data_IF_078475220759
#
_entry.id   IF_078475220759
#
_cell.length_a   1.000
_cell.length_b   1.000
_cell.length_c   1.000
_cell.angle_alpha   90.00
_cell.angle_beta   90.00
_cell.angle_gamma   90.00
#
_symmetry.space_group_name_H-M   'P 1'
#
loop_
_entity.id
_entity.type
_entity.pdbx_description
1 polymer ?
#
# COMPACT_ATOMS: atom_id res chain seq x y z
N UNK A 1 24.45 -7.49 13.32
CA UNK A 1 23.23 -8.05 13.60
C UNK A 1 22.25 -6.75 13.47
N UNK A 2 21.57 -6.66 12.39
CA UNK A 2 20.34 -5.85 12.65
C UNK A 2 19.45 -6.53 13.64
N UNK A 3 18.94 -5.95 14.71
CA UNK A 3 17.72 -6.04 15.17
C UNK A 3 16.53 -6.70 14.05
N UNK A 4 16.18 -7.85 14.08
CA UNK A 4 14.94 -8.27 13.24
C UNK A 4 13.87 -8.72 14.47
N UNK A 5 12.57 -8.93 13.76
CA UNK A 5 11.42 -9.26 14.50
C UNK A 5 10.59 -10.98 14.44
N UNK A 6 12.27 -11.65 13.36
CA UNK A 6 11.63 -13.00 13.00
C UNK A 6 11.19 -14.04 14.16
N UNK A 7 10.75 -14.69 14.33
CA UNK A 7 9.97 -15.54 15.27
C UNK A 7 9.02 -14.93 16.22
N UNK A 8 9.21 -14.09 16.30
CA UNK A 8 8.27 -13.05 17.60
C UNK A 8 6.96 -13.71 17.90
N UNK A 9 6.29 -14.10 16.51
CA UNK A 9 5.04 -14.54 16.69
C UNK A 9 4.91 -15.89 15.81
N UNK A 10 5.78 -16.88 16.13
CA UNK A 10 6.39 -17.90 15.83
C UNK A 10 7.11 -18.36 14.53
N UNK A 11 7.63 -19.51 14.64
CA UNK A 11 8.27 -19.59 13.11
C UNK A 11 7.68 -20.07 11.55
N UNK A 12 6.59 -19.98 11.83
CA UNK A 12 5.29 -20.29 10.75
C UNK A 12 4.24 -18.87 10.54
N UNK A 13 4.55 -17.49 10.92
CA UNK A 13 4.21 -16.25 10.88
C UNK A 13 4.22 -16.01 9.61
N UNK A 14 3.10 -15.15 9.39
CA UNK A 14 3.26 -15.06 7.76
C UNK A 14 2.33 -13.25 7.56
N UNK A 15 2.40 -12.91 9.15
CA UNK A 15 1.57 -11.53 8.80
C UNK A 15 2.60 -10.62 9.80
N UNK A 16 3.69 -11.12 10.61
CA UNK A 16 4.63 -9.52 10.99
C UNK A 16 3.95 -9.18 11.86
N UNK A 17 4.09 -7.79 11.64
CA UNK A 17 3.69 -6.78 12.93
C UNK A 17 2.26 -6.34 12.28
N UNK A 18 1.59 -7.13 11.73
CA UNK A 18 0.23 -7.04 11.48
C UNK A 18 -0.70 -7.87 12.93
N UNK A 19 0.11 -8.47 13.26
CA UNK A 19 -0.20 -9.71 14.21
C UNK A 19 -0.53 -8.48 15.54
N UNK A 20 -0.26 -7.65 15.75
CA UNK A 20 -0.39 -6.31 16.67
C UNK A 20 -1.77 -5.68 16.85
N UNK A 21 -2.28 -5.98 15.57
CA UNK A 21 -3.83 -5.78 15.08
C UNK A 21 -4.87 -6.56 15.75
N UNK A 22 -4.85 -6.95 17.27
CA UNK A 22 -5.94 -7.51 17.83
C UNK A 22 -7.19 -6.78 17.72
N UNK A 23 -8.47 -7.53 18.10
CA UNK A 23 -9.44 -7.07 17.91
C UNK A 23 -9.99 -5.81 19.17
N UNK A 24 -8.91 -6.13 20.24
CA UNK A 24 -9.00 -4.85 21.46
C UNK A 24 -8.52 -3.42 20.91
N UNK A 25 -7.12 -3.68 19.85
CA UNK A 25 -6.36 -2.77 19.43
C UNK A 25 -7.29 -2.09 18.02
N UNK A 26 -8.01 -2.96 17.42
CA UNK A 26 -9.02 -2.43 16.34
C UNK A 26 -10.19 -1.57 16.89
N UNK A 27 -10.91 -2.43 17.79
CA UNK A 27 -11.95 -1.59 18.86
C UNK A 27 -11.49 -0.14 19.24
N UNK A 28 -10.72 0.22 19.80
CA UNK A 28 -9.61 1.30 20.13
C UNK A 28 -9.58 2.47 19.00
N UNK A 29 -9.36 1.76 18.06
CA UNK A 29 -8.98 2.34 16.47
C UNK A 29 -9.84 3.30 16.06
N UNK A 30 -10.87 2.70 16.94
CA UNK A 30 -12.53 3.29 16.37
C UNK A 30 -12.93 4.51 16.98
N UNK A 31 -12.32 4.79 18.08
CA UNK A 31 -12.67 5.78 19.14
C UNK A 31 -11.67 6.99 18.49
N UNK A 32 -10.52 7.01 17.68
CA UNK A 32 -10.10 7.78 17.02
C UNK A 32 -11.19 8.53 15.70
N UNK A 33 -11.85 7.76 15.53
CA UNK A 33 -12.88 9.03 14.70
C UNK A 33 -13.70 9.78 15.48
N UNK A 34 -13.38 11.53 15.13
CA UNK A 34 -13.87 12.29 15.94
C UNK A 34 -14.73 13.28 14.85
N UNK A 35 -13.71 13.65 13.57
CA UNK A 35 -14.64 14.65 12.86
C UNK A 35 -15.64 14.23 11.72
N UNK A 36 -15.32 12.42 11.47
CA UNK A 36 -15.76 11.88 10.24
C UNK A 36 -15.82 12.07 8.88
N UNK A 37 -14.12 12.99 8.97
CA UNK A 37 -13.83 13.44 7.59
C UNK A 37 -13.11 12.22 7.02
N UNK A 38 -13.56 11.44 5.43
CA UNK A 38 -12.61 10.42 4.79
C UNK A 38 -12.21 10.89 3.94
N UNK A 39 -10.72 10.88 4.15
CA UNK A 39 -9.48 11.30 2.88
C UNK A 39 -8.88 9.59 2.45
N UNK A 40 -8.67 10.19 0.72
CA UNK A 40 -8.31 9.19 -0.51
C UNK A 40 -6.62 9.22 -0.32
N UNK A 41 -5.91 8.22 -0.08
CA UNK A 41 -4.58 8.08 -0.26
C UNK A 41 -4.14 7.35 -1.65
N UNK A 42 -5.13 6.98 -1.99
CA UNK A 42 -4.93 6.55 -3.22
C UNK A 42 -4.86 7.59 -4.57
N UNK A 43 -3.46 7.04 -5.57
CA UNK A 43 -3.37 8.40 -6.75
C UNK A 43 -4.17 7.34 -7.97
N UNK A 44 -4.33 8.07 -9.09
CA UNK A 44 -4.96 7.42 -9.95
C UNK A 44 -4.48 6.32 -11.14
N UNK A 45 -4.77 5.17 -11.50
CA UNK A 45 -4.21 4.34 -12.22
C UNK A 45 -4.61 4.97 -13.49
N UNK A 46 -3.26 5.52 -14.46
CA UNK A 46 -3.03 5.93 -15.42
C UNK A 46 -1.97 6.24 -16.02
N UNK A 47 -1.92 6.36 -17.35
CA UNK A 47 -0.25 6.70 -17.95
C UNK A 47 0.66 7.35 -18.59
N UNK A 48 0.01 8.54 -17.43
CA UNK A 48 0.66 9.97 -17.54
C UNK A 48 -0.12 10.65 -16.25
N UNK A 49 0.87 11.91 -15.60
CA UNK A 49 0.08 12.76 -14.58
C UNK A 49 0.31 12.49 -13.11
N UNK A 50 1.18 10.74 -13.32
CA UNK A 50 1.62 10.28 -11.78
C UNK A 50 2.81 9.66 -12.40
N UNK A 51 3.82 9.62 -10.86
CA UNK A 51 4.93 9.08 -10.87
C UNK A 51 4.87 7.36 -11.59
N UNK A 52 5.72 7.18 -11.83
CA UNK A 52 5.55 6.11 -12.82
C UNK A 52 7.23 5.80 -12.92
N UNK A 53 7.90 4.28 -12.74
CA UNK A 53 8.86 4.18 -13.03
C UNK A 53 8.96 3.62 -14.73
N UNK A 54 10.04 4.16 -15.35
CA UNK A 54 9.83 3.44 -17.05
C UNK A 54 10.40 2.13 -17.31
N UNK A 55 10.91 1.40 -16.25
CA UNK A 55 11.01 -0.29 -16.67
C UNK A 55 9.79 -1.12 -16.44
N UNK A 56 9.36 -0.20 -15.89
CA UNK A 56 7.42 -0.93 -15.51
C UNK A 56 6.16 -0.78 -16.57
N UNK A 57 6.91 0.18 -17.29
CA UNK A 57 5.72 0.28 -18.21
C UNK A 57 4.73 1.34 -17.70
N UNK A 58 3.55 1.44 -18.57
CA UNK A 58 2.35 2.50 -18.09
C UNK A 58 1.03 1.60 -18.20
N UNK A 59 0.43 1.96 -17.21
CA UNK A 59 -1.14 1.10 -16.94
C UNK A 59 -1.53 1.06 -18.63
N UNK A 60 -1.99 0.18 -19.22
CA UNK A 60 -2.93 -0.21 -20.23
C UNK A 60 -4.35 -0.36 -19.78
N UNK A 61 -5.42 0.24 -20.12
CA UNK A 61 -6.62 -0.02 -20.29
C UNK A 61 -7.16 -0.45 -21.50
N UNK A 62 -8.12 -2.30 -21.36
CA UNK A 62 -8.51 -2.05 -22.70
C UNK A 62 -9.75 -2.30 -22.74
N UNK A 63 -10.95 -1.83 -23.53
CA UNK A 63 -12.51 -1.84 -23.36
C UNK A 63 -12.58 -3.48 -23.92
N UNK A 64 -13.15 -3.94 -22.83
CA UNK A 64 -13.97 -5.62 -23.25
C UNK A 64 -15.33 -5.14 -24.21
N UNK A 65 -16.17 -4.43 -23.33
CA UNK A 65 -17.19 -3.77 -23.72
C UNK A 65 -17.70 -2.33 -23.94
N UNK A 66 -18.43 -2.27 -24.64
CA UNK A 66 -18.78 -0.82 -24.51
C UNK A 66 -20.77 -0.81 -24.71
N UNK A 67 -21.24 0.36 -25.16
CA UNK A 67 -22.85 0.92 -25.64
C UNK A 67 -22.97 0.48 -27.02
N UNK A 68 -21.47 -0.21 -27.92
CA UNK A 68 -22.41 -0.88 -29.30
C UNK A 68 -22.38 -2.30 -28.68
N UNK A 69 -22.33 -2.97 -28.01
CA UNK A 69 -23.03 -4.75 -27.46
C UNK A 69 -23.94 -4.73 -26.64
N UNK A 70 -24.97 -3.51 -26.93
CA UNK A 70 -26.31 -3.89 -26.57
C UNK A 70 -27.51 -4.73 -25.95
N UNK A 71 -27.25 -5.53 -27.69
CA UNK A 71 -27.91 -6.69 -27.73
C UNK A 71 -27.56 -7.86 -27.09
N UNK A 72 -26.25 -8.18 -26.33
CA UNK A 72 -25.51 -8.81 -25.33
C UNK A 72 -26.38 -9.61 -24.43
N UNK A 73 -26.47 -8.83 -23.23
CA UNK A 73 -27.93 -8.39 -22.13
C UNK A 73 -29.21 -8.79 -22.47
N UNK A 74 -29.91 -8.22 -23.48
CA UNK A 74 -31.02 -8.95 -23.96
C UNK A 74 -30.76 -10.44 -24.49
N UNK A 75 -29.69 -10.81 -25.28
CA UNK A 75 -29.54 -12.50 -24.85
C UNK A 75 -29.79 -13.17 -23.88
N UNK A 76 -29.80 -12.58 -22.84
CA UNK A 76 -29.82 -13.05 -21.19
C UNK A 76 -31.37 -12.90 -20.68
N UNK A 77 -31.93 -12.53 -20.77
CA UNK A 77 -33.16 -12.16 -20.67
C UNK A 77 -33.49 -10.37 -19.89
N UNK A 78 -32.29 -9.68 -19.99
CA UNK A 78 -32.49 -7.90 -19.95
C UNK A 78 -33.67 -7.43 -20.80
N UNK A 79 -33.74 -6.22 -20.04
CA UNK A 79 -34.53 -5.46 -20.82
C UNK A 79 -34.23 -4.55 -22.41
N UNK A 80 -34.70 -4.24 -23.05
CA UNK A 80 -34.20 -3.67 -23.95
C UNK A 80 -33.85 -2.27 -23.71
N UNK A 81 -32.57 -2.17 -24.27
CA UNK A 81 -31.71 -0.64 -23.80
C UNK A 81 -30.68 -1.07 -22.28
N UNK A 82 -30.73 -2.10 -22.18
CA UNK A 82 -30.00 -2.72 -21.08
C UNK A 82 -28.41 -3.05 -21.18
N UNK A 83 -27.23 -2.28 -20.75
CA UNK A 83 -25.83 -2.55 -21.49
C UNK A 83 -24.74 -2.61 -19.68
N UNK A 84 -23.76 -2.70 -20.54
CA UNK A 84 -22.80 -2.09 -19.31
C UNK A 84 -21.25 -1.93 -20.00
N UNK A 85 -20.44 -1.15 -19.21
CA UNK A 85 -19.31 -0.91 -20.03
C UNK A 85 -18.18 -2.13 -19.01
N UNK A 86 -17.16 -2.73 -19.52
CA UNK A 86 -16.08 -3.47 -19.13
C UNK A 86 -14.78 -3.19 -19.71
N UNK A 87 -14.19 -3.20 -18.82
CA UNK A 87 -12.35 -3.17 -18.89
C UNK A 87 -11.11 -4.44 -18.37
N UNK A 88 -10.47 -4.26 -18.81
CA UNK A 88 -9.19 -4.91 -18.39
C UNK A 88 -7.90 -3.93 -18.41
N UNK A 89 -7.39 -4.03 -17.26
CA UNK A 89 -6.07 -3.62 -16.71
C UNK A 89 -4.50 -4.37 -16.43
N UNK A 90 -4.36 -3.75 -17.42
CA UNK A 90 -3.10 -4.39 -17.72
C UNK A 90 -1.51 -3.64 -17.30
N UNK A 91 -1.48 -3.86 -16.35
CA UNK A 91 -0.32 -3.26 -15.14
C UNK A 91 0.85 -3.90 -14.36
N UNK A 92 2.07 -3.33 -14.21
CA UNK A 92 2.94 -3.90 -13.16
C UNK A 92 2.21 -3.73 -11.49
N UNK A 93 2.02 -4.62 -10.62
CA UNK A 93 1.39 -4.69 -9.26
C UNK A 93 1.93 -3.24 -8.75
N UNK A 94 3.22 -3.23 -9.04
CA UNK A 94 3.95 -2.12 -8.15
C UNK A 94 3.57 -0.59 -8.77
N UNK A 95 2.80 -0.35 -9.33
CA UNK A 95 2.15 0.92 -10.08
C UNK A 95 0.88 1.66 -8.58
N UNK A 96 1.60 3.11 -8.95
CA UNK A 96 0.18 3.89 -8.48
C UNK A 96 0.36 3.33 -6.88
N UNK A 97 -0.45 3.58 -6.40
CA UNK A 97 -1.17 3.55 -4.99
C UNK A 97 -1.06 1.97 -4.69
N UNK A 98 -0.08 1.21 -3.70
CA UNK A 98 -0.52 0.31 -3.43
C UNK A 98 0.07 -1.02 -2.08
N UNK A 99 -0.11 -1.90 -1.99
CA UNK A 99 0.57 -2.77 -0.59
C UNK A 99 1.47 -3.81 -0.94
N UNK A 100 2.83 -3.77 -0.63
CA UNK A 100 3.65 -4.86 -0.60
C UNK A 100 3.66 -5.89 0.69
N UNK A 101 3.61 -7.25 -0.23
CA UNK A 101 3.31 -8.54 0.45
C UNK A 101 4.93 -8.78 1.44
N UNK A 102 4.44 -9.46 2.03
CA UNK A 102 6.45 -9.92 2.98
C UNK A 102 7.14 -10.41 1.72
N UNK A 103 6.80 -10.95 0.83
CA UNK A 103 7.58 -11.63 0.03
C UNK A 103 8.23 -10.99 -0.71
N UNK A 104 7.69 -9.49 -1.07
CA UNK A 104 8.34 -8.86 -2.06
C UNK A 104 9.57 -8.02 -2.21
N UNK A 105 10.12 -8.18 -0.62
CA UNK A 105 11.48 -7.63 -0.78
C UNK A 105 12.13 -8.87 0.13
N UNK A 106 13.35 -9.13 0.12
CA UNK A 106 14.69 -10.06 0.39
C UNK A 106 15.69 -9.42 0.52
N UNK A 107 16.46 -9.78 1.22
CA UNK A 107 18.12 -9.78 2.28
C UNK A 107 18.67 -10.57 2.31
N UNK A 108 19.93 -11.11 1.69
CA UNK A 108 20.61 -12.36 1.98
C UNK A 108 20.08 -13.34 1.35
N UNK A 109 19.38 -13.72 0.47
CA UNK A 109 18.52 -14.46 0.07
C UNK A 109 17.07 -15.25 0.63
N UNK A 110 16.73 -14.37 1.53
CA UNK A 110 15.61 -14.62 2.66
C UNK A 110 14.61 -13.60 2.67
N UNK A 111 13.56 -13.93 2.58
CA UNK A 111 12.68 -12.92 3.02
C UNK A 111 12.08 -13.26 4.78
N UNK A 112 11.23 -12.56 5.32
CA UNK A 112 10.62 -12.31 7.04
C UNK A 112 10.41 -13.87 7.01
N UNK A 113 10.96 -14.11 8.53
CA UNK A 113 10.98 -15.60 9.25
C UNK A 113 12.23 -16.51 8.52
N UNK A 114 12.95 -15.53 7.49
CA UNK A 114 14.24 -16.77 6.67
C UNK A 114 13.15 -17.70 6.03
N UNK A 115 12.29 -17.52 5.43
CA UNK A 115 11.48 -17.92 3.97
C UNK A 115 12.39 -17.87 2.89
N UNK A 116 13.09 -18.64 2.26
CA UNK A 116 13.97 -18.76 1.06
C UNK A 116 13.54 -18.05 -0.46
N UNK A 117 13.94 -16.84 -0.57
CA UNK A 117 13.88 -16.83 -1.79
C UNK A 117 13.04 -17.16 -2.93
N UNK A 118 13.74 -17.86 -2.82
CA UNK A 118 12.57 -19.51 -3.92
C UNK A 118 11.16 -19.43 -4.18
N UNK A 119 10.64 -19.31 -3.02
CA UNK A 119 9.32 -19.68 -2.69
C UNK A 119 8.61 -18.46 -3.46
N UNK A 120 8.75 -17.72 -4.12
CA UNK A 120 8.20 -16.78 -4.85
C UNK A 120 8.49 -17.82 -6.48
N UNK A 121 7.62 -17.87 -7.36
CA UNK A 121 7.59 -18.57 -8.02
C UNK A 121 6.67 -18.17 -9.28
N UNK A 122 7.73 -18.26 -10.43
CA UNK A 122 7.39 -17.85 -12.09
C UNK A 122 5.55 -17.71 -12.25
N UNK A 123 5.37 -19.44 -12.40
CA UNK A 123 3.98 -19.83 -12.36
C UNK A 123 2.87 -20.15 -11.42
N UNK A 124 3.83 -19.90 -9.87
CA UNK A 124 2.56 -20.51 -8.95
C UNK A 124 2.45 -18.80 -8.14
N UNK A 125 3.03 -18.35 -8.47
CA UNK A 125 3.23 -17.07 -7.44
C UNK A 125 3.68 -17.55 -5.87
N UNK A 126 3.31 -16.84 -4.96
CA UNK A 126 3.83 -16.94 -3.60
C UNK A 126 3.81 -18.39 -3.28
N UNK A 127 4.10 -18.57 -2.30
CA UNK A 127 4.09 -20.15 -2.07
C UNK A 127 3.89 -19.83 -0.37
N UNK A 128 4.65 -18.81 -0.03
CA UNK A 128 4.45 -18.37 1.64
C UNK A 128 4.50 -16.57 1.50
N UNK A 129 4.11 -16.19 2.05
CA UNK A 129 4.46 -14.55 2.62
C UNK A 129 3.17 -13.59 1.44
N UNK A 130 2.39 -13.98 0.89
CA UNK A 130 1.69 -13.62 -0.23
C UNK A 130 0.63 -12.36 -0.01
N UNK A 131 0.64 -11.63 -0.74
CA UNK A 131 -0.24 -10.57 -0.07
C UNK A 131 -1.78 -11.07 0.36
N UNK A 132 -2.37 -11.80 0.48
CA UNK A 132 -3.67 -12.78 0.83
C UNK A 132 -3.60 -12.98 2.07
N UNK A 133 -2.36 -13.51 2.92
CA UNK A 133 -2.40 -13.63 4.08
C UNK A 133 -2.13 -12.34 4.74
N UNK A 134 -2.16 -10.68 4.53
CA UNK A 134 -2.89 -9.87 5.08
C UNK A 134 -3.67 -10.00 5.69
N UNK A 135 -5.26 -10.47 4.83
CA UNK A 135 -6.39 -10.17 4.91
C UNK A 135 -6.74 -8.36 4.90
N UNK A 136 -8.46 -8.67 5.24
CA UNK A 136 -8.48 -6.96 5.84
C UNK A 136 -8.43 -6.45 6.88
N UNK A 137 -7.82 -5.34 7.23
CA UNK A 137 -7.20 -4.84 8.57
C UNK A 137 -7.96 -3.02 8.86
N UNK A 138 -8.15 -2.99 10.17
CA UNK A 138 -8.31 -1.96 10.57
C UNK A 138 -7.58 -1.09 11.48
N UNK A 139 -7.09 0.09 11.01
CA UNK A 139 -5.83 0.71 12.93
C UNK A 139 -6.40 1.85 12.96
N UNK A 140 -5.51 2.42 14.00
CA UNK A 140 -5.31 3.70 14.26
C UNK A 140 -4.06 4.29 13.17
N UNK A 141 -4.25 5.70 12.21
CA UNK A 141 -3.23 5.64 11.59
C UNK A 141 -2.51 6.65 12.21
N UNK A 142 -1.31 6.92 12.20
CA UNK A 142 -0.49 8.54 12.73
C UNK A 142 0.20 8.90 11.55
N UNK A 143 0.29 10.20 11.32
CA UNK A 143 1.07 10.97 9.84
C UNK A 143 2.23 11.65 10.80
N UNK A 144 3.25 11.47 10.02
CA UNK A 144 4.41 12.35 10.25
C UNK A 144 4.89 13.06 9.41
N UNK A 145 4.70 14.24 9.38
CA UNK A 145 4.90 15.35 8.43
C UNK A 145 6.38 15.48 8.55
N UNK A 146 7.27 14.61 7.99
CA UNK A 146 8.84 15.01 7.62
C UNK A 146 9.31 15.92 6.95
N UNK A 147 8.23 16.56 6.26
CA UNK A 147 8.55 17.66 5.16
C UNK A 147 8.53 19.00 6.28
N UNK A 148 7.84 18.97 7.04
CA UNK A 148 7.86 19.90 7.71
C UNK A 148 8.41 19.98 9.12
N UNK A 149 8.58 18.94 9.38
CA UNK A 149 10.07 18.23 10.46
C UNK A 149 11.26 19.05 10.48
N UNK A 150 11.77 18.41 8.67
CA UNK A 150 12.99 18.48 8.95
C UNK A 150 13.00 20.42 7.85
N UNK A 151 11.86 20.90 7.98
CA UNK A 151 11.95 22.36 7.63
C UNK A 151 12.43 22.30 5.88
N UNK A 152 11.72 21.40 4.91
CA UNK A 152 11.60 21.43 3.75
C UNK A 152 10.35 22.20 3.02
N UNK A 153 11.30 22.97 2.01
CA UNK A 153 9.99 23.59 1.20
C UNK A 153 9.34 22.21 0.12
N UNK A 154 8.00 22.57 0.12
CA UNK A 154 7.23 21.15 -0.27
C UNK A 154 7.83 19.79 -0.06
N UNK A 155 8.57 19.31 -0.33
CA UNK A 155 9.09 18.09 -0.21
C UNK A 155 10.69 17.86 0.46
N UNK A 156 10.88 16.60 0.99
CA UNK A 156 12.56 15.95 0.98
C UNK A 156 13.08 15.64 -0.34
N UNK A 157 14.61 16.45 -0.15
CA UNK A 157 15.54 15.82 -1.45
C UNK A 157 15.55 14.38 -1.31
N UNK A 158 15.31 14.04 -2.99
CA UNK A 158 15.25 12.61 -2.95
C UNK A 158 16.82 12.35 -2.86
N UNK A 159 16.59 10.80 -2.37
CA UNK A 159 17.59 10.55 -1.22
C UNK A 159 17.89 10.64 0.01
N UNK A 160 17.50 11.57 0.76
CA UNK A 160 16.91 11.92 2.03
C UNK A 160 16.67 10.49 2.92
N UNK A 161 17.65 9.91 3.63
CA UNK A 161 17.18 8.96 4.79
C UNK A 161 16.90 9.47 5.98
N UNK A 162 15.60 8.78 6.02
CA UNK A 162 14.88 8.89 7.17
C UNK A 162 15.18 7.60 8.50
N UNK A 163 16.01 7.70 9.61
CA UNK A 163 16.40 6.20 10.53
C UNK A 163 14.79 6.90 11.50
N UNK A 164 15.35 5.66 12.51
CA UNK A 164 13.83 5.66 13.35
C UNK A 164 13.98 6.58 14.04
N UNK A 165 14.62 7.46 14.75
CA UNK A 165 15.29 8.13 15.42
C UNK A 165 14.65 9.68 15.17
N UNK A 166 14.98 9.64 13.53
CA UNK A 166 14.51 11.10 12.96
C UNK A 166 12.60 10.98 13.29
N UNK A 167 11.95 9.66 12.76
CA UNK A 167 10.45 9.71 12.95
C UNK A 167 10.23 9.48 14.18
N UNK A 168 10.91 9.36 15.44
CA UNK A 168 10.07 9.37 16.81
C UNK A 168 10.47 11.10 17.45
N UNK A 169 11.86 11.67 16.58
CA UNK A 169 11.77 13.20 17.14
C UNK A 169 10.47 14.14 16.37
N UNK A 170 10.30 13.61 15.01
CA UNK A 170 9.29 13.96 14.01
C UNK A 170 7.73 14.13 15.53
N UNK A 171 7.32 12.50 15.89
CA UNK A 171 6.05 12.15 16.33
C UNK A 171 6.06 13.13 17.88
N UNK A 172 7.46 13.11 18.17
CA UNK A 172 7.45 13.76 19.82
C UNK A 172 6.82 15.49 19.50
N UNK A 173 7.64 16.28 18.27
CA UNK A 173 7.46 17.29 17.79
C UNK A 173 6.04 17.76 17.81
N UNK A 174 5.48 16.68 16.74
CA UNK A 174 3.78 16.58 16.91
C UNK A 174 2.69 16.68 17.95
N UNK A 175 3.63 16.19 19.08
CA UNK A 175 2.84 16.14 20.52
C UNK A 175 2.20 14.47 20.15
N UNK A 176 2.24 13.57 19.16
CA UNK A 176 1.90 12.64 18.85
C UNK A 176 2.47 11.27 19.32
N UNK A 177 2.12 10.08 19.80
CA UNK A 177 2.81 8.93 20.19
C UNK A 177 2.35 8.04 19.30
N UNK A 178 3.18 7.31 18.55
CA UNK A 178 3.20 5.65 18.13
C UNK A 178 3.13 4.76 18.75
N UNK A 179 2.19 3.80 18.70
CA UNK A 179 1.62 2.80 19.43
C UNK A 179 2.14 1.32 18.98
N UNK A 180 1.71 0.40 19.52
CA UNK A 180 1.65 -1.22 18.97
C UNK A 180 0.21 -0.94 18.46
N UNK A 181 0.10 -1.26 17.06
CA UNK A 181 -0.92 -1.62 16.07
C UNK A 181 -1.21 -0.59 15.26
N UNK A 182 -0.59 0.82 15.50
CA UNK A 182 -0.42 1.74 14.24
C UNK A 182 0.33 1.65 12.97
N UNK A 183 -0.78 2.07 12.01
CA UNK A 183 0.08 2.33 10.72
C UNK A 183 0.89 3.76 10.70
N UNK A 184 2.09 3.45 10.80
CA UNK A 184 2.58 5.20 10.44
C UNK A 184 2.54 5.44 8.81
N UNK A 185 2.24 6.53 8.91
CA UNK A 185 1.97 7.45 7.29
C UNK A 185 3.18 8.28 7.73
N UNK A 186 4.14 8.22 6.17
CA UNK A 186 5.06 9.38 6.55
C UNK A 186 4.89 10.11 5.69
N UNK A 187 4.86 10.93 5.55
CA UNK A 187 5.18 12.41 4.69
C UNK A 187 6.10 12.87 4.14
N UNK A 188 6.85 12.51 3.16
CA UNK A 188 8.03 13.14 2.33
C UNK A 188 7.75 14.26 1.20
N UNK A 189 6.57 14.39 0.99
CA UNK A 189 6.35 15.11 -0.01
C UNK A 189 6.20 14.86 -1.76
N UNK A 190 6.99 13.77 -2.08
CA UNK A 190 7.35 12.79 -3.10
C UNK A 190 6.53 13.33 -4.05
N UNK A 191 4.94 12.82 -4.44
CA UNK A 191 3.95 13.68 -5.24
C UNK A 191 3.92 15.11 -5.26
N UNK A 192 3.99 15.73 -4.40
CA UNK A 192 4.31 17.32 -4.37
C UNK A 192 5.45 17.76 -5.25
N UNK A 193 6.33 17.00 -5.35
CA UNK A 193 7.60 17.12 -5.97
C UNK A 193 7.32 16.78 -7.54
N UNK A 194 6.55 15.50 -7.84
CA UNK A 194 6.41 15.04 -9.30
C UNK A 194 5.27 16.36 -9.88
N UNK A 195 4.36 16.77 -9.31
CA UNK A 195 3.47 17.84 -9.73
C UNK A 195 4.10 18.94 -10.11
N UNK A 196 4.62 19.60 -9.37
CA UNK A 196 5.69 20.54 -9.64
C UNK A 196 7.16 20.92 -11.06
N UNK A 197 7.29 19.92 -11.00
CA UNK A 197 8.17 19.29 -11.93
C UNK A 197 7.42 19.01 -13.31
#
# INVERSE_FOLDING_TARGET
MGTNNWGRWGADDERGALNHLTPEVIRAAATSITSGNVYSLGIPIQGHGVPLLDYRGVPMRLTLQDGTDDGMYASYGAQDGTGAHEDVLVMASHTTSHMDALIHVYEGHQHYNGVPFGEMRALGGAAKLGIEKVGGFAARAVLLDMVKHMGADGWLTPGTMLTAADLQACAAAQGTEVRAGDVVLIRTGHLDMWWDN
#
